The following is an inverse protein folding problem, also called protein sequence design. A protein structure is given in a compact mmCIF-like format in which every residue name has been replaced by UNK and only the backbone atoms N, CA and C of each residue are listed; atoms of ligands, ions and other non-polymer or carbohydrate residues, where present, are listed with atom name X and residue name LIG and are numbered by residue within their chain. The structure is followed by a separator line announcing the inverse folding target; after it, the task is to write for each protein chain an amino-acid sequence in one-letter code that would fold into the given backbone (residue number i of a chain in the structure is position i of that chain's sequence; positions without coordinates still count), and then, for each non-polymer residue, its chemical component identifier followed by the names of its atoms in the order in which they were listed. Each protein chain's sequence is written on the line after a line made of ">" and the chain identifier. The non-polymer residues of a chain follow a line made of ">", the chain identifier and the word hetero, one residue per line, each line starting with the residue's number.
data_IF_959159179490
#
_entry.id   IF_959159179490
#
_cell.length_a   1.000
_cell.length_b   1.000
_cell.length_c   1.000
_cell.angle_alpha   90.00
_cell.angle_beta   90.00
_cell.angle_gamma   90.00
#
_symmetry.space_group_name_H-M   'P 1'
#
loop_
_entity.id
_entity.type
_entity.pdbx_description
1 polymer ?
#
# COMPACT_ATOMS: atom_id res chain seq x y z
N UNK A 1 -2.57 -13.31 -32.97
CA UNK A 1 -3.09 -14.48 -32.26
C UNK A 1 -2.28 -14.72 -31.31
N UNK A 2 -2.12 -14.12 -30.36
CA UNK A 2 -1.11 -14.45 -28.85
C UNK A 2 -2.10 -13.88 -27.92
N UNK A 3 -2.67 -14.91 -27.07
CA UNK A 3 -3.22 -14.86 -26.07
C UNK A 3 -2.38 -14.18 -24.85
N UNK A 4 -2.80 -13.21 -23.79
CA UNK A 4 -2.66 -12.99 -22.77
C UNK A 4 -3.71 -13.01 -21.69
N UNK A 5 -4.51 -13.99 -21.65
CA UNK A 5 -5.60 -14.39 -21.26
C UNK A 5 -5.20 -13.86 -19.30
N UNK A 6 -4.31 -12.89 -18.98
CA UNK A 6 -3.43 -12.57 -17.66
C UNK A 6 -4.64 -12.10 -16.88
N UNK A 7 -5.34 -11.04 -17.50
CA UNK A 7 -5.92 -10.13 -17.08
C UNK A 7 -7.62 -10.50 -16.27
N UNK A 8 -7.82 -12.16 -16.29
CA UNK A 8 -8.89 -12.33 -15.44
C UNK A 8 -8.78 -12.49 -14.05
N UNK A 9 -7.49 -12.40 -13.05
CA UNK A 9 -7.36 -13.03 -11.89
C UNK A 9 -7.45 -12.41 -10.89
N UNK A 10 -8.50 -11.55 -10.85
CA UNK A 10 -8.73 -10.28 -9.49
C UNK A 10 -10.03 -9.73 -9.42
N UNK A 11 -11.05 -10.51 -9.56
CA UNK A 11 -12.23 -10.06 -9.23
C UNK A 11 -13.25 -10.62 -8.52
N UNK A 12 -13.96 -10.03 -7.87
CA UNK A 12 -14.80 -10.47 -6.93
C UNK A 12 -16.16 -11.50 -8.17
N UNK A 13 -17.01 -12.46 -7.79
CA UNK A 13 -17.57 -12.90 -8.37
C UNK A 13 -19.03 -12.37 -8.38
N UNK A 14 -19.34 -11.70 -6.95
CA UNK A 14 -20.24 -10.77 -6.87
C UNK A 14 -20.44 -9.58 -6.77
N UNK A 15 -19.56 -8.77 -6.75
CA UNK A 15 -19.57 -7.59 -6.80
C UNK A 15 -18.98 -7.17 -8.59
N UNK A 16 -17.88 -8.45 -8.99
CA UNK A 16 -17.51 -7.99 -10.76
C UNK A 16 -16.70 -7.13 -11.02
N UNK A 17 -16.23 -6.55 -9.27
CA UNK A 17 -15.33 -5.30 -9.34
C UNK A 17 -14.25 -6.13 -8.79
N UNK A 18 -12.62 -5.19 -8.74
CA UNK A 18 -11.64 -5.93 -7.77
C UNK A 18 -12.13 -6.13 -6.46
N UNK A 19 -11.12 -7.46 -5.99
CA UNK A 19 -11.17 -7.30 -4.53
C UNK A 19 -11.06 -6.45 -3.83
N UNK A 20 -11.90 -6.14 -2.44
CA UNK A 20 -11.34 -5.66 -1.44
C UNK A 20 -11.59 -6.48 -0.23
N UNK A 21 -10.59 -6.37 0.54
CA UNK A 21 -10.38 -6.90 1.70
C UNK A 21 -10.91 -8.62 1.27
N UNK A 22 -9.82 -9.28 0.07
CA UNK A 22 -10.49 -10.41 0.04
C UNK A 22 -10.59 -11.46 1.30
N UNK A 23 -12.01 -12.12 1.34
CA UNK A 23 -11.97 -13.45 2.73
C UNK A 23 -12.47 -14.65 1.75
N UNK A 24 -11.40 -15.67 2.50
CA UNK A 24 -11.84 -17.07 1.24
C UNK A 24 -12.78 -17.76 2.14
N UNK A 25 -13.68 -18.48 1.40
CA UNK A 25 -14.92 -19.10 1.88
C UNK A 25 -14.24 -20.81 2.36
N UNK A 26 -14.38 -21.77 2.94
CA UNK A 26 -14.10 -23.11 3.10
C UNK A 26 -13.39 -23.98 1.80
N UNK A 27 -14.08 -23.12 0.69
CA UNK A 27 -14.26 -23.82 -0.90
C UNK A 27 -13.32 -23.38 -1.38
N UNK A 28 -12.45 -22.23 -0.81
CA UNK A 28 -11.30 -22.09 -1.58
C UNK A 28 -11.78 -20.85 -2.33
N UNK A 29 -13.22 -20.37 -2.58
CA UNK A 29 -13.36 -18.89 -3.24
C UNK A 29 -13.45 -17.79 -2.46
N UNK A 30 -12.90 -16.91 -2.82
CA UNK A 30 -12.59 -15.58 -2.38
C UNK A 30 -13.08 -14.39 -2.90
N UNK A 31 -13.92 -13.35 -1.66
CA UNK A 31 -14.52 -12.79 -2.40
C UNK A 31 -14.32 -11.36 -1.01
N UNK A 32 -14.98 -10.55 -1.36
CA UNK A 32 -14.47 -8.73 -0.72
C UNK A 32 -15.59 -9.09 0.32
N UNK A 33 -14.97 -8.70 1.54
CA UNK A 33 -15.64 -9.00 3.02
C UNK A 33 -17.12 -8.18 2.77
N UNK A 34 -17.38 -6.78 1.86
CA UNK A 34 -18.27 -6.04 1.98
C UNK A 34 -19.88 -7.47 1.66
N UNK A 35 -19.16 -7.78 0.34
CA UNK A 35 -19.81 -8.92 -0.20
C UNK A 35 -20.16 -10.36 0.94
N UNK A 36 -19.14 -10.27 1.36
CA UNK A 36 -19.45 -11.93 2.22
C UNK A 36 -20.40 -11.43 3.82
N UNK A 37 -19.96 -10.29 3.94
CA UNK A 37 -21.18 -9.68 4.99
C UNK A 37 -22.70 -9.84 4.62
N UNK A 38 -22.84 -9.16 3.43
CA UNK A 38 -23.78 -9.38 2.88
C UNK A 38 -24.83 -10.31 2.53
N UNK A 39 -23.65 -11.39 2.34
CA UNK A 39 -24.55 -12.53 2.00
C UNK A 39 -24.16 -13.80 3.33
N UNK A 40 -24.25 -13.54 4.76
CA UNK A 40 -24.07 -13.62 6.40
C UNK A 40 -25.28 -13.97 6.36
N UNK A 41 -25.78 -14.84 6.81
CA UNK A 41 -27.06 -15.77 7.53
C UNK A 41 -26.81 -16.26 8.97
N UNK A 42 -27.04 -15.91 9.70
CA UNK A 42 -27.14 -16.74 11.04
C UNK A 42 -25.58 -17.22 11.06
N UNK A 43 -24.46 -17.07 10.91
CA UNK A 43 -23.27 -16.90 11.03
C UNK A 43 -22.84 -17.77 10.24
N UNK A 44 -23.89 -18.36 9.42
CA UNK A 44 -22.84 -18.87 8.16
C UNK A 44 -23.38 -18.02 6.58
N UNK A 45 -22.17 -18.52 5.75
CA UNK A 45 -21.75 -17.98 4.34
C UNK A 45 -22.55 -19.35 3.57
N UNK A 46 -23.21 -19.14 2.43
CA UNK A 46 -23.27 -19.91 1.45
C UNK A 46 -22.57 -19.34 0.06
N UNK A 47 -21.80 -20.09 -0.62
CA UNK A 47 -20.79 -19.78 -1.59
C UNK A 47 -22.12 -19.57 -2.72
N UNK A 48 -21.74 -18.89 -3.57
CA UNK A 48 -22.81 -18.42 -4.41
C UNK A 48 -22.40 -19.53 -5.66
N UNK A 49 -20.86 -19.47 -6.01
CA UNK A 49 -19.87 -20.14 -7.14
C UNK A 49 -20.42 -21.41 -7.15
N UNK A 50 -20.46 -21.75 -5.90
CA UNK A 50 -20.05 -23.30 -5.38
C UNK A 50 -21.11 -24.42 -4.37
N UNK A 51 -22.01 -23.75 -4.10
CA UNK A 51 -23.03 -23.89 -3.04
C UNK A 51 -22.77 -24.34 -1.94
N UNK A 52 -21.51 -24.37 -1.47
CA UNK A 52 -21.12 -25.13 -0.09
C UNK A 52 -21.05 -23.65 0.87
N UNK A 53 -21.37 -24.28 2.33
CA UNK A 53 -21.77 -23.60 3.05
C UNK A 53 -20.43 -23.36 4.17
N UNK A 54 -19.86 -21.97 4.36
CA UNK A 54 -19.02 -21.79 5.31
C UNK A 54 -19.78 -21.37 6.51
N UNK A 55 -19.14 -22.11 7.78
CA UNK A 55 -19.55 -21.27 9.12
C UNK A 55 -18.87 -20.26 9.42
N UNK A 56 -18.77 -19.00 10.34
CA UNK A 56 -18.25 -18.33 10.38
C UNK A 56 -17.29 -18.41 11.86
N UNK A 57 -16.24 -18.80 11.89
CA UNK A 57 -15.54 -18.84 13.35
C UNK A 57 -15.52 -17.89 14.25
N UNK A 58 -15.52 -17.65 15.41
CA UNK A 58 -15.52 -16.33 16.00
C UNK A 58 -14.76 -15.37 15.75
N UNK A 59 -13.19 -15.55 14.93
CA UNK A 59 -12.17 -15.42 14.92
C UNK A 59 -12.33 -14.56 13.33
N UNK A 60 -13.62 -14.60 12.80
CA UNK A 60 -13.83 -14.52 11.18
C UNK A 60 -13.10 -15.07 10.17
N UNK A 61 -13.65 -15.24 9.11
CA UNK A 61 -12.98 -15.78 8.04
C UNK A 61 -10.94 -15.21 7.80
N UNK A 62 -10.64 -16.06 6.80
CA UNK A 62 -8.96 -16.19 6.91
C UNK A 62 -8.90 -15.35 5.60
N UNK A 63 -7.94 -14.36 5.55
CA UNK A 63 -7.36 -13.46 4.60
C UNK A 63 -6.49 -14.31 3.44
N UNK A 64 -6.32 -14.45 2.52
CA UNK A 64 -5.70 -15.23 1.84
C UNK A 64 -4.50 -14.23 1.30
N UNK A 65 -4.02 -13.91 1.53
CA UNK A 65 -2.38 -13.45 0.76
C UNK A 65 -1.92 -14.21 -0.82
N UNK A 66 -2.01 -15.17 -0.57
CA UNK A 66 -1.57 -16.07 -1.92
C UNK A 66 -2.28 -15.53 -3.44
N UNK A 67 -3.47 -14.88 -3.62
CA UNK A 67 -3.79 -14.07 -4.73
C UNK A 67 -3.20 -12.67 -5.51
N UNK A 68 -2.70 -12.55 -4.06
CA UNK A 68 -1.33 -11.35 -3.96
C UNK A 68 0.02 -11.44 -4.63
N UNK A 69 0.62 -12.93 -4.78
CA UNK A 69 1.58 -13.04 -4.84
C UNK A 69 2.21 -13.14 -5.87
N UNK A 70 1.55 -13.41 -7.02
CA UNK A 70 1.44 -13.48 -7.93
C UNK A 70 1.33 -11.95 -9.15
N UNK A 71 1.21 -10.75 -8.42
CA UNK A 71 0.75 -9.16 -8.98
C UNK A 71 2.23 -8.63 -9.20
N UNK A 72 2.53 -8.00 -10.52
CA UNK A 72 4.06 -6.61 -10.45
C UNK A 72 3.33 -5.74 -9.48
N UNK A 73 4.39 -5.06 -9.12
CA UNK A 73 4.56 -3.62 -8.26
C UNK A 73 3.09 -2.77 -8.58
N UNK A 74 3.50 -2.55 -9.73
CA UNK A 74 1.79 -2.06 -10.82
C UNK A 74 0.61 -2.38 -10.33
N UNK A 75 0.65 -3.36 -9.80
CA UNK A 75 -0.81 -3.25 -9.47
C UNK A 75 -1.43 -3.66 -7.80
N UNK A 76 -0.17 -3.53 -7.43
CA UNK A 76 -0.63 -3.21 -5.83
C UNK A 76 -0.87 -1.79 -5.37
N UNK A 77 -0.38 -0.78 -6.12
CA UNK A 77 -0.48 0.85 -5.90
C UNK A 77 -1.77 0.56 -6.90
N UNK A 78 -2.71 0.00 -8.08
CA UNK A 78 -3.96 0.17 -8.12
C UNK A 78 -4.95 -0.53 -7.64
N UNK A 79 -4.50 -1.52 -6.37
CA UNK A 79 -5.56 -1.97 -5.57
C UNK A 79 -5.72 -1.10 -4.38
N UNK A 80 -4.87 -0.27 -3.45
CA UNK A 80 -4.57 1.08 -3.02
C UNK A 80 -5.67 1.73 -2.63
N UNK A 81 -6.68 2.14 -3.85
CA UNK A 81 -7.73 3.25 -3.77
C UNK A 81 -9.14 2.74 -3.29
N UNK A 82 -8.85 1.37 -4.06
CA UNK A 82 -10.45 0.46 -3.80
C UNK A 82 -10.82 -0.07 -2.14
N UNK A 83 -9.95 0.26 -1.26
CA UNK A 83 -10.37 -0.11 0.13
C UNK A 83 -11.12 1.04 0.56
N UNK A 84 -11.71 2.20 0.13
CA UNK A 84 -12.20 3.13 0.90
C UNK A 84 -13.20 4.52 -0.07
N UNK A 85 -13.67 3.72 -1.27
CA UNK A 85 -14.24 4.37 -2.10
C UNK A 85 -15.74 3.92 -1.72
N UNK A 86 -16.71 4.47 -1.21
CA UNK A 86 -18.09 5.21 -0.92
C UNK A 86 -18.13 6.86 -1.53
N UNK A 87 -18.90 6.70 -2.51
CA UNK A 87 -19.06 8.07 -2.82
C UNK A 87 -20.50 8.55 -2.46
N UNK A 88 -20.85 9.02 -1.06
CA UNK A 88 -21.95 9.89 -1.16
C UNK A 88 -21.82 11.35 -0.81
N UNK A 89 -22.48 11.63 -2.14
CA UNK A 89 -22.41 13.15 -2.68
C UNK A 89 -23.27 14.08 -1.68
N UNK A 90 -21.95 14.62 -1.16
CA UNK A 90 -22.14 15.99 -0.53
C UNK A 90 -21.17 16.78 0.03
N UNK A 91 -20.64 17.85 -0.58
CA UNK A 91 -19.44 18.78 -0.03
C UNK A 91 -19.37 18.74 1.68
N UNK A 92 -18.12 18.84 1.93
CA UNK A 92 -17.75 19.87 2.51
C UNK A 92 -15.84 19.15 3.52
N UNK A 93 -14.82 19.93 3.05
CA UNK A 93 -14.18 20.14 4.09
C UNK A 93 -12.82 18.83 4.21
N UNK A 94 -11.44 18.83 3.85
CA UNK A 94 -10.06 17.64 3.83
C UNK A 94 -10.02 17.81 5.44
N UNK A 95 -10.66 16.40 5.67
CA UNK A 95 -9.80 16.19 7.06
C UNK A 95 -10.54 14.72 7.00
N UNK A 96 -10.49 13.14 6.12
CA UNK A 96 -10.95 11.64 6.56
C UNK A 96 -9.30 10.95 6.09
N UNK A 97 -8.60 11.44 5.45
CA UNK A 97 -7.47 10.23 4.94
C UNK A 97 -6.07 10.74 6.06
N UNK A 98 -6.35 10.85 7.22
CA UNK A 98 -5.56 11.73 7.97
C UNK A 98 -5.02 10.58 9.33
N UNK A 99 -5.72 9.34 9.17
CA UNK A 99 -5.96 8.62 10.27
C UNK A 99 -5.02 7.79 10.50
N UNK A 100 -4.23 6.89 9.39
CA UNK A 100 -2.43 6.28 9.84
C UNK A 100 -1.46 6.77 8.66
N UNK A 101 -1.26 8.22 9.05
CA UNK A 101 -0.13 8.86 8.24
C UNK A 101 0.47 9.19 9.50
N UNK A 102 1.82 9.47 9.22
CA UNK A 102 2.94 10.08 10.07
C UNK A 102 3.44 10.76 9.24
N UNK A 103 4.29 12.14 10.35
CA UNK A 103 5.56 12.59 9.76
C UNK A 103 7.12 12.32 10.02
N UNK A 104 7.51 12.39 8.52
CA UNK A 104 9.16 11.89 9.29
C UNK A 104 10.03 13.17 8.61
N UNK A 105 10.94 13.13 9.17
CA UNK A 105 11.59 14.37 10.23
C UNK A 105 12.98 13.98 8.78
N UNK A 106 13.44 14.52 7.97
CA UNK A 106 14.45 14.79 7.19
C UNK A 106 15.94 15.67 7.50
N UNK A 107 16.97 15.68 7.85
CA UNK A 107 17.85 16.28 8.20
C UNK A 107 18.91 16.22 6.81
N UNK A 108 19.29 17.67 6.45
CA UNK A 108 20.30 17.82 5.48
C UNK A 108 21.66 17.97 6.23
N UNK A 109 22.89 17.73 5.17
CA UNK A 109 24.02 17.82 5.45
C UNK A 109 24.90 19.42 6.08
N UNK A 110 23.74 20.29 5.32
CA UNK A 110 23.78 22.16 6.41
C UNK A 110 23.57 22.21 7.56
N UNK A 111 22.87 21.09 8.37
CA UNK A 111 22.24 20.65 9.63
C UNK A 111 21.07 21.07 9.69
N UNK A 112 20.35 21.99 8.70
CA UNK A 112 18.56 22.25 8.77
C UNK A 112 18.27 20.97 8.18
N UNK A 113 16.56 21.19 8.72
CA UNK A 113 15.78 20.19 8.67
C UNK A 113 14.64 20.93 8.37
N UNK A 114 13.80 19.56 7.96
CA UNK A 114 12.40 19.70 6.70
C UNK A 114 11.71 18.64 7.69
N UNK A 115 10.27 18.56 7.26
CA UNK A 115 9.25 17.65 7.95
C UNK A 115 8.32 17.42 6.78
N UNK A 116 7.93 15.95 5.97
CA UNK A 116 7.24 15.46 5.33
C UNK A 116 6.08 15.12 6.20
N UNK A 117 4.72 15.31 5.77
CA UNK A 117 3.74 14.49 6.36
C UNK A 117 2.80 13.72 4.97
N UNK A 118 2.09 12.94 5.73
CA UNK A 118 1.07 12.05 4.91
C UNK A 118 2.08 10.35 4.47
N UNK A 119 2.81 10.08 5.24
CA UNK A 119 3.07 8.80 4.74
C UNK A 119 2.81 7.84 6.15
N UNK A 120 2.67 6.50 5.35
CA UNK A 120 2.15 4.86 5.93
C UNK A 120 3.77 4.48 6.23
N UNK A 121 3.76 3.11 7.15
CA UNK A 121 4.52 2.49 7.45
C UNK A 121 4.55 0.92 6.27
N UNK A 122 3.65 0.80 5.25
CA UNK A 122 3.99 0.44 3.80
C UNK A 122 4.11 1.08 2.74
N UNK A 123 4.52 2.48 2.41
CA UNK A 123 4.99 3.48 1.73
C UNK A 123 6.45 2.65 1.36
N UNK A 124 6.68 2.61 0.09
CA UNK A 124 8.18 2.47 -0.13
C UNK A 124 8.82 3.56 -0.49
N UNK A 125 10.31 3.45 -0.37
CA UNK A 125 10.92 4.70 -0.44
C UNK A 125 10.99 5.10 -1.89
N UNK A 126 10.36 4.11 -2.96
CA UNK A 126 10.50 5.16 -4.10
C UNK A 126 9.56 6.01 -4.20
N UNK A 127 8.82 5.75 -3.33
CA UNK A 127 7.56 7.17 -3.19
C UNK A 127 7.51 8.20 -2.03
N UNK A 128 8.62 7.78 -1.09
CA UNK A 128 9.50 8.97 -0.66
C UNK A 128 10.71 9.92 -1.01
N UNK A 129 11.68 9.31 -1.87
CA UNK A 129 12.29 9.97 -2.54
C UNK A 129 12.01 11.07 -3.47
N UNK A 130 10.98 11.23 -4.71
CA UNK A 130 10.15 11.75 -5.14
C UNK A 130 9.78 13.00 -4.61
N UNK A 131 9.11 13.05 -2.84
CA UNK A 131 8.72 13.92 -2.07
C UNK A 131 9.67 14.86 -1.93
N UNK A 132 10.97 14.28 -1.20
CA UNK A 132 11.85 14.78 -1.05
C UNK A 132 13.06 15.60 -1.67
N UNK A 133 13.05 14.92 -2.89
CA UNK A 133 13.48 15.76 -4.16
C UNK A 133 12.48 16.74 -4.64
N UNK A 134 11.24 16.88 -4.57
CA UNK A 134 10.76 18.28 -4.82
C UNK A 134 11.05 18.78 -3.71
N UNK A 135 11.28 18.49 -2.39
CA UNK A 135 11.00 19.38 -0.94
C UNK A 135 12.96 20.27 -1.53
N UNK A 136 13.57 19.24 -1.82
CA UNK A 136 14.87 20.27 -2.10
C UNK A 136 15.00 20.93 -3.15
N UNK A 137 14.64 20.48 -4.16
CA UNK A 137 15.24 20.98 -5.45
C UNK A 137 16.23 19.93 -6.49
N UNK A 138 16.46 19.30 -6.16
CA UNK A 138 17.24 18.66 -6.62
C UNK A 138 16.42 16.85 -7.27
N UNK A 139 17.09 16.87 -8.01
CA UNK A 139 16.64 15.37 -8.70
C UNK A 139 17.06 13.90 -8.31
N UNK A 140 16.17 12.81 -7.47
CA UNK A 140 16.19 12.06 -6.83
C UNK A 140 17.68 10.90 -7.20
N UNK A 141 18.41 11.18 -8.07
CA UNK A 141 19.16 10.40 -8.16
C UNK A 141 20.90 11.17 -7.47
N UNK A 142 20.95 12.37 -7.30
CA UNK A 142 21.77 13.05 -6.48
C UNK A 142 22.04 12.66 -4.95
N UNK A 143 21.44 12.21 -4.23
CA UNK A 143 21.03 11.58 -2.83
C UNK A 143 20.04 10.52 -2.68
N UNK A 144 21.26 10.28 -1.65
CA UNK A 144 21.08 9.04 -0.70
C UNK A 144 19.69 9.50 1.29
N UNK A 145 19.00 8.93 0.96
CA UNK A 145 18.30 8.56 2.48
C UNK A 145 18.66 7.59 3.20
N UNK A 146 19.51 8.36 4.52
CA UNK A 146 19.82 7.36 5.46
C UNK A 146 19.10 7.12 6.83
N UNK A 147 18.92 6.45 6.89
CA UNK A 147 18.64 5.73 8.72
C UNK A 147 19.24 4.91 9.14
N UNK A 148 19.50 5.20 10.53
CA UNK A 148 20.58 4.33 11.38
C UNK A 148 21.76 3.45 10.91
N UNK A 149 22.01 4.77 9.85
CA UNK A 149 23.51 4.36 9.39
C UNK A 149 23.22 3.19 8.01
N UNK A 150 22.08 3.08 7.34
CA UNK A 150 21.54 2.27 6.28
C UNK A 150 21.06 3.00 5.27
N UNK A 151 21.76 3.05 4.11
CA UNK A 151 20.92 3.65 3.31
C UNK A 151 19.72 3.13 2.46
N UNK A 152 18.74 3.91 2.51
CA UNK A 152 17.67 3.26 2.07
C UNK A 152 17.60 2.53 0.54
N UNK A 153 17.19 1.25 -0.03
CA UNK A 153 16.51 1.30 -1.19
C UNK A 153 15.39 1.56 -1.59
N UNK A 154 15.49 1.88 -3.19
CA UNK A 154 14.03 2.01 -3.38
C UNK A 154 12.89 0.92 -3.43
N UNK A 155 13.24 -0.11 -3.55
CA UNK A 155 12.25 -1.22 -3.49
C UNK A 155 12.05 -1.75 -2.22
N UNK A 156 11.70 -0.79 -1.10
CA UNK A 156 11.72 -1.27 0.42
C UNK A 156 10.93 -0.45 0.84
N UNK A 157 9.85 -1.35 2.05
CA UNK A 157 8.81 -0.21 2.52
C UNK A 157 9.92 0.58 3.75
N UNK A 158 9.08 1.62 4.20
CA UNK A 158 9.29 1.99 5.22
C UNK A 158 9.63 1.12 6.67
N UNK A 159 8.59 0.55 6.34
CA UNK A 159 8.58 -0.53 7.97
C UNK A 159 9.54 -1.94 8.52
N UNK A 160 10.22 -1.75 7.23
CA UNK A 160 11.38 -2.99 7.04
C UNK A 160 12.70 -2.43 7.16
N UNK A 161 12.73 -0.79 7.54
CA UNK A 161 13.87 -0.29 8.15
C UNK A 161 13.17 0.24 9.25
N UNK A 162 12.09 -0.04 9.83
CA UNK A 162 11.67 0.19 11.05
C UNK A 162 11.21 1.85 11.53
N UNK A 163 11.00 2.66 9.97
CA UNK A 163 10.68 3.94 10.33
C UNK A 163 9.47 3.91 9.96
N UNK A 164 8.84 4.77 11.21
CA UNK A 164 7.80 5.41 12.05
C UNK A 164 7.27 7.09 12.35
N UNK A 165 6.53 7.49 13.02
CA UNK A 165 6.42 8.42 13.41
C UNK A 165 7.55 9.31 13.86
N UNK A 166 7.63 10.42 13.99
CA UNK A 166 8.55 10.92 14.49
C UNK A 166 10.53 10.59 14.51
N UNK A 167 10.72 9.83 13.46
CA UNK A 167 11.84 9.37 12.74
C UNK A 167 12.54 10.16 12.14
N UNK A 168 13.67 10.46 11.99
CA UNK A 168 14.55 11.33 11.60
C UNK A 168 15.65 10.85 10.39
N UNK A 169 15.10 10.87 9.23
CA UNK A 169 16.14 10.30 7.92
C UNK A 169 17.06 11.43 7.31
N UNK A 170 18.20 11.14 7.62
CA UNK A 170 19.34 11.80 7.14
C UNK A 170 19.63 12.09 5.49
N UNK A 171 19.75 13.14 4.82
CA UNK A 171 19.67 13.25 3.54
C UNK A 171 21.36 13.46 3.08
N UNK A 172 22.02 12.64 2.45
CA UNK A 172 23.20 12.59 1.99
C UNK A 172 23.74 12.94 0.29
N UNK A 173 24.53 13.45 -0.04
CA UNK A 173 24.29 14.29 -1.46
C UNK A 173 25.35 12.93 -1.81
N UNK A 174 24.77 12.45 -3.03
CA UNK A 174 26.32 12.21 -3.86
C UNK A 174 27.45 12.96 -4.27
N UNK A 175 28.38 12.99 -3.92
CA UNK A 175 29.51 13.74 -4.32
C UNK A 175 29.83 13.35 -6.22
N UNK A 176 29.54 14.42 -6.75
CA UNK A 176 30.03 14.58 -8.07
C UNK A 176 31.56 14.35 -7.88
N UNK A 177 32.57 13.23 -8.12
CA UNK A 177 34.00 13.37 -8.04
C UNK A 177 34.38 14.65 -9.42
N UNK A 178 34.79 15.10 -9.13
CA UNK A 178 35.03 16.65 -10.33
C UNK A 178 36.41 15.94 -10.99
N UNK A 179 36.50 15.61 -12.23
CA UNK A 179 37.63 15.31 -12.74
C UNK A 179 38.44 16.56 -12.64
N UNK A 180 39.31 16.52 -11.74
CA UNK A 180 40.41 17.24 -11.71
C UNK A 180 41.81 16.40 -12.71
N UNK A 181 41.34 16.30 -13.87
CA UNK A 181 42.45 16.69 -15.13
C UNK A 181 41.74 16.47 -16.43
#
# INVERSE_FOLDING_TARGET
>A
MSNTDDEKHLRCGICTEFYVEPKSLNCGHTFCLKCVETMTADGAIVCPECRKSTTIPPEGLPTIYAIMDGLSHSIRNLLSPIIHRTPSLASLTSAADTADTFSIRFLKFDGSAFTLEGFHTYDDVSDVKPRVAHRIGLPTDTFYLLFCGRCLADDKALDEYGIKAGSTVHVMFRLKGGNAQ
#
